data_IF_511638197450
#
_entry.id   IF_511638197450
#
_cell.length_a   1.000
_cell.length_b   1.000
_cell.length_c   1.000
_cell.angle_alpha   90.00
_cell.angle_beta   90.00
_cell.angle_gamma   90.00
#
_symmetry.space_group_name_H-M   'P 1'
#
loop_
_entity.id
_entity.type
_entity.pdbx_description
1 polymer ?
#
# COMPACT_ATOMS: atom_id res chain seq x y z
N UNK A 1 -15.32 -18.97 10.92
CA UNK A 1 -15.06 -19.42 9.84
C UNK A 1 -14.48 -17.50 9.70
N UNK A 2 -13.93 -17.63 8.81
CA UNK A 2 -12.92 -16.22 8.90
C UNK A 2 -13.58 -15.22 7.98
N UNK A 3 -13.72 -14.06 8.21
CA UNK A 3 -14.43 -12.99 7.27
C UNK A 3 -13.23 -12.94 6.11
N UNK A 4 -13.46 -13.23 5.09
CA UNK A 4 -12.29 -13.25 3.84
C UNK A 4 -12.58 -12.06 2.72
N UNK A 5 -14.01 -11.76 3.19
CA UNK A 5 -14.77 -10.41 2.12
C UNK A 5 -14.56 -8.88 2.43
N UNK A 6 -13.31 -8.58 2.06
CA UNK A 6 -13.06 -7.31 2.59
C UNK A 6 -13.51 -6.58 1.23
N UNK A 7 -14.52 -5.38 1.33
CA UNK A 7 -14.24 -4.50 0.38
C UNK A 7 -14.00 -3.13 0.72
N UNK A 8 -13.62 -2.38 -0.25
CA UNK A 8 -13.22 -0.86 -0.40
C UNK A 8 -14.27 -0.05 -0.54
N UNK A 9 -13.95 1.32 0.21
CA UNK A 9 -15.31 2.00 0.02
C UNK A 9 -14.55 3.75 0.28
N UNK A 10 -14.96 4.34 -0.91
CA UNK A 10 -14.52 5.62 -1.30
C UNK A 10 -14.94 6.79 0.46
N UNK A 11 -14.27 7.52 0.68
CA UNK A 11 -14.67 8.36 1.46
C UNK A 11 -15.90 9.50 0.52
N UNK A 12 -16.88 10.23 2.07
CA UNK A 12 -18.28 10.85 1.11
C UNK A 12 -17.88 11.76 0.44
N UNK A 13 -16.54 12.75 1.26
CA UNK A 13 -16.03 13.60 0.34
C UNK A 13 -14.73 13.54 -0.40
N UNK A 14 -14.31 13.88 -1.51
CA UNK A 14 -13.05 14.07 -2.30
C UNK A 14 -12.00 14.00 -1.18
N UNK A 15 -11.92 15.22 -0.33
CA UNK A 15 -11.02 15.13 0.95
C UNK A 15 -10.91 14.90 2.16
N UNK A 16 -11.63 13.48 1.95
CA UNK A 16 -11.93 13.28 2.94
C UNK A 16 -12.97 12.73 4.13
N UNK A 17 -13.50 12.60 5.23
CA UNK A 17 -14.72 12.19 5.85
C UNK A 17 -14.86 10.99 5.97
N UNK A 18 -16.43 10.90 6.54
CA UNK A 18 -17.21 9.60 6.65
C UNK A 18 -17.16 8.93 5.60
N UNK A 19 -16.84 7.19 5.96
CA UNK A 19 -17.15 6.31 4.85
C UNK A 19 -18.51 6.68 3.80
N UNK A 20 -18.63 6.31 2.55
CA UNK A 20 -19.32 6.44 1.75
C UNK A 20 -20.14 4.93 1.33
N UNK A 21 -21.05 5.06 0.41
CA UNK A 21 -21.88 3.82 0.23
C UNK A 21 -21.05 3.62 -1.51
N UNK A 22 -20.08 4.06 -1.98
CA UNK A 22 -19.38 4.10 -2.82
C UNK A 22 -18.72 2.89 -2.79
N UNK A 23 -18.43 1.77 -3.39
CA UNK A 23 -17.60 1.02 -3.89
C UNK A 23 -16.46 0.78 -4.57
N UNK A 24 -15.47 0.83 -4.33
CA UNK A 24 -13.61 0.86 -4.32
C UNK A 24 -13.78 -0.28 -5.57
N UNK A 25 -14.18 -0.46 -6.85
CA UNK A 25 -14.33 -1.90 -7.57
C UNK A 25 -12.78 -1.80 -8.11
N UNK A 26 -12.01 -3.42 -8.50
CA UNK A 26 -11.17 -3.53 -8.66
C UNK A 26 -10.84 -3.30 -10.04
N UNK A 27 -10.01 -2.68 -11.07
CA UNK A 27 -9.73 -2.67 -12.59
C UNK A 27 -10.98 -1.19 -12.86
N UNK A 28 -11.07 -0.64 -11.96
CA UNK A 28 -11.81 0.89 -12.52
C UNK A 28 -10.92 1.81 -12.93
N UNK A 29 -11.06 2.25 -13.76
CA UNK A 29 -10.33 3.81 -13.99
C UNK A 29 -10.91 5.07 -12.89
N UNK A 30 -10.03 5.77 -12.25
CA UNK A 30 -10.39 6.83 -11.55
C UNK A 30 -11.28 6.74 -10.03
N UNK A 31 -11.49 5.66 -9.72
CA UNK A 31 -11.85 4.90 -8.51
C UNK A 31 -11.52 5.35 -7.39
N UNK A 32 -10.46 5.92 -7.39
CA UNK A 32 -9.97 6.51 -6.17
C UNK A 32 -9.38 7.85 -5.91
N UNK A 33 -7.91 8.09 -6.99
CA UNK A 33 -8.26 9.59 -7.58
C UNK A 33 -8.50 9.45 -9.08
N UNK A 34 -8.03 11.20 -9.44
CA UNK A 34 -8.58 11.76 -10.73
C UNK A 34 -7.47 11.88 -11.76
N UNK A 35 -7.67 11.28 -12.97
CA UNK A 35 -6.58 11.78 -14.00
C UNK A 35 -5.83 13.12 -13.55
N UNK A 36 -4.20 13.25 -13.70
CA UNK A 36 -3.45 14.47 -13.50
C UNK A 36 -3.26 14.63 -14.73
N UNK A 37 -3.82 16.35 -14.73
CA UNK A 37 -3.87 17.33 -16.38
C UNK A 37 -2.36 17.35 -16.48
N UNK A 38 -2.29 17.65 -17.55
CA UNK A 38 -0.90 18.35 -17.85
C UNK A 38 -0.40 19.55 -17.89
N UNK A 39 -0.94 20.35 -16.70
CA UNK A 39 -0.49 21.66 -16.07
C UNK A 39 -0.15 20.88 -14.58
N UNK A 40 -1.15 19.54 -14.01
CA UNK A 40 -1.02 19.61 -12.73
C UNK A 40 0.68 18.42 -13.36
N UNK A 41 0.62 17.84 -13.97
CA UNK A 41 2.11 17.35 -14.22
C UNK A 41 3.18 18.14 -14.34
N UNK A 42 3.01 19.33 -15.18
CA UNK A 42 4.24 20.09 -15.43
C UNK A 42 4.58 20.84 -14.11
N UNK A 43 3.43 21.05 -13.42
CA UNK A 43 3.57 21.82 -11.65
C UNK A 43 4.24 20.79 -10.46
N UNK A 44 3.58 19.63 -11.23
CA UNK A 44 3.88 18.69 -9.94
C UNK A 44 2.46 18.51 -9.23
N UNK A 45 2.15 17.53 -8.96
CA UNK A 45 0.86 17.65 -7.91
C UNK A 45 0.98 16.54 -6.40
N UNK A 46 0.54 17.34 -4.94
CA UNK A 46 0.32 15.63 -4.50
C UNK A 46 -1.09 16.17 -3.83
N UNK A 47 -2.07 14.63 -3.38
CA UNK A 47 -2.83 14.02 -3.63
C UNK A 47 -2.86 13.25 -2.22
N UNK A 48 -4.22 13.83 -1.74
CA UNK A 48 -4.62 12.95 -0.99
C UNK A 48 -6.01 12.14 -0.96
N UNK A 49 -6.47 10.95 -0.87
CA UNK A 49 -7.62 10.38 -0.93
C UNK A 49 -7.82 9.34 -0.12
N UNK A 50 -9.27 9.17 1.01
CA UNK A 50 -9.15 8.08 1.97
C UNK A 50 -10.37 7.23 1.26
N UNK A 51 -9.88 6.11 1.43
CA UNK A 51 -10.98 5.12 1.44
C UNK A 51 -10.72 4.25 2.94
N UNK A 52 -11.98 3.53 2.71
CA UNK A 52 -12.01 2.30 4.03
C UNK A 52 -11.82 1.03 3.85
N UNK A 53 -11.34 0.07 4.20
CA UNK A 53 -11.39 -1.43 4.10
C UNK A 53 -12.91 -1.43 4.93
N UNK A 54 -13.62 -2.46 4.66
CA UNK A 54 -14.67 -2.98 5.66
C UNK A 54 -15.09 -4.57 5.60
N UNK A 55 -14.90 -4.72 6.84
CA UNK A 55 -16.20 -6.26 6.80
C UNK A 55 -17.39 -6.11 6.13
N UNK A 56 -17.79 -6.99 5.28
CA UNK A 56 -18.98 -6.39 4.05
C UNK A 56 -19.56 -7.92 4.75
N UNK A 57 -18.97 -9.35 5.48
CA UNK A 57 -19.22 -10.38 5.85
C UNK A 57 -20.76 -10.04 6.30
N UNK A 58 -21.51 -10.81 6.45
CA UNK A 58 -23.14 -10.86 7.38
C UNK A 58 -23.08 -11.09 8.78
N UNK A 59 -21.44 -11.45 9.09
CA UNK A 59 -22.04 -12.28 10.51
C UNK A 59 -20.14 -12.59 11.10
N UNK A 60 -19.21 -13.01 10.03
CA UNK A 60 -18.03 -13.37 10.94
C UNK A 60 -16.92 -12.34 11.07
N UNK A 61 -16.21 -12.23 11.71
CA UNK A 61 -14.84 -11.35 12.03
C UNK A 61 -13.72 -11.71 11.87
N UNK A 62 -13.27 -10.57 10.82
CA UNK A 62 -11.93 -10.68 9.94
C UNK A 62 -11.00 -10.72 11.52
N UNK A 63 -10.12 -11.68 11.54
CA UNK A 63 -9.24 -11.33 12.68
C UNK A 63 -7.93 -11.14 12.13
N UNK A 64 -7.19 -10.21 13.07
CA UNK A 64 -5.79 -9.41 12.58
C UNK A 64 -5.66 -9.02 10.90
N UNK A 65 -6.86 -8.23 10.78
CA UNK A 65 -6.72 -7.86 9.41
C UNK A 65 -5.33 -6.60 9.24
N UNK A 66 -5.20 -7.17 8.02
CA UNK A 66 -4.04 -6.01 7.63
C UNK A 66 -4.15 -5.49 6.33
N UNK A 67 -3.83 -4.50 5.96
CA UNK A 67 -3.07 -4.06 4.43
C UNK A 67 -1.89 -3.93 3.72
N UNK A 68 -1.77 -3.60 2.49
CA UNK A 68 -0.26 -3.59 2.04
C UNK A 68 -0.36 -3.22 1.14
N UNK A 69 0.62 -2.57 0.55
CA UNK A 69 0.65 -2.09 -1.14
C UNK A 69 1.31 -3.18 -1.73
N UNK A 70 0.75 -3.48 -2.81
CA UNK A 70 1.63 -4.79 -3.08
C UNK A 70 1.67 -4.21 -4.62
N UNK A 71 1.20 -3.09 -5.01
CA UNK A 71 2.07 -2.59 -6.18
C UNK A 71 1.96 -0.80 -6.15
N UNK A 72 3.36 -0.30 -6.69
CA UNK A 72 3.60 0.66 -7.14
C UNK A 72 2.78 1.23 -8.72
N UNK A 73 3.14 2.55 -8.42
CA UNK A 73 2.68 3.23 -10.14
C UNK A 73 3.81 2.91 -10.71
N UNK A 74 3.34 2.39 -12.12
CA UNK A 74 4.17 2.35 -13.51
C UNK A 74 4.54 3.65 -13.96
N UNK A 75 4.18 4.63 -13.60
CA UNK A 75 4.39 6.02 -13.94
C UNK A 75 5.85 7.01 -13.34
N UNK A 76 5.77 7.81 -13.62
CA UNK A 76 6.55 8.81 -12.72
C UNK A 76 6.31 9.35 -11.12
N UNK A 77 5.03 8.56 -10.61
CA UNK A 77 4.93 9.15 -9.47
C UNK A 77 4.48 8.47 -8.77
N UNK A 78 4.56 8.33 -7.30
CA UNK A 78 4.39 7.05 -6.43
C UNK A 78 3.33 7.40 -5.58
N UNK A 79 2.99 5.94 -5.07
CA UNK A 79 1.70 6.14 -3.90
C UNK A 79 2.05 5.82 -2.62
N UNK A 80 1.76 6.17 -1.30
CA UNK A 80 1.74 5.61 -0.18
C UNK A 80 0.64 5.58 0.50
N UNK A 81 0.18 4.76 2.01
CA UNK A 81 -0.87 4.47 2.72
C UNK A 81 -0.72 4.72 4.04
N UNK A 82 -1.66 5.36 4.59
CA UNK A 82 -1.17 5.43 5.96
C UNK A 82 -2.57 5.60 6.64
N UNK A 83 -2.37 5.25 7.89
CA UNK A 83 -3.87 5.14 8.98
C UNK A 83 -4.70 6.76 9.34
N UNK A 84 -6.20 6.07 8.53
CA UNK A 84 -7.03 7.46 8.91
C UNK A 84 -7.92 7.55 10.04
N UNK A 85 -8.54 8.46 10.67
CA UNK A 85 -9.69 8.33 11.49
C UNK A 85 -10.66 8.57 10.74
N UNK A 86 -11.96 7.59 10.96
CA UNK A 86 -13.52 8.05 10.56
C UNK A 86 -13.72 9.39 10.36
N UNK A 87 -13.25 10.46 10.70
CA UNK A 87 -13.86 11.62 9.99
C UNK A 87 -12.97 13.12 9.66
N UNK A 88 -11.69 12.40 9.80
CA UNK A 88 -10.33 13.34 9.59
C UNK A 88 -10.39 13.59 8.19
N UNK A 89 -10.06 14.95 7.27
CA UNK A 89 -10.27 15.41 6.17
C UNK A 89 -8.55 15.20 5.81
N UNK A 90 -8.25 15.88 4.19
CA UNK A 90 -6.90 16.12 3.90
C UNK A 90 -6.44 16.77 4.66
N UNK A 91 -6.36 18.02 5.31
CA UNK A 91 -6.22 18.88 6.42
C UNK A 91 -5.82 18.84 7.57
N UNK A 92 -5.79 17.68 7.94
CA UNK A 92 -5.54 16.90 9.14
C UNK A 92 -4.70 16.25 8.97
N UNK A 93 -4.28 15.96 8.07
CA UNK A 93 -3.11 14.92 7.55
C UNK A 93 -1.65 15.40 8.23
N UNK A 94 -1.28 13.80 9.03
CA UNK A 94 0.46 13.76 9.36
C UNK A 94 1.09 12.61 8.33
N UNK A 95 2.26 13.08 7.95
CA UNK A 95 3.12 11.82 6.93
C UNK A 95 4.23 11.28 7.82
N UNK A 96 4.12 11.33 8.96
CA UNK A 96 4.90 11.17 10.00
C UNK A 96 5.25 9.43 9.61
N UNK A 97 4.09 9.03 9.35
CA UNK A 97 4.03 7.50 9.47
C UNK A 97 3.22 7.06 7.69
N UNK A 98 4.22 6.74 7.22
CA UNK A 98 3.75 5.72 5.31
C UNK A 98 3.84 4.57 5.74
N UNK A 99 3.32 4.03 4.43
CA UNK A 99 3.64 2.39 3.96
C UNK A 99 3.25 2.33 2.87
N UNK A 100 4.38 1.65 2.13
CA UNK A 100 4.66 1.97 0.49
C UNK A 100 4.83 0.44 0.36
N UNK A 101 6.01 0.54 -1.06
CA UNK A 101 6.23 -0.81 -1.56
C UNK A 101 7.62 -0.45 -1.93
N UNK A 102 8.21 -1.58 -1.89
CA UNK A 102 10.20 -1.38 -2.23
C UNK A 102 10.13 -2.44 -3.82
N UNK A 103 10.66 -2.80 -4.58
CA UNK A 103 11.32 -3.62 -5.32
C UNK A 103 12.33 -3.99 -4.97
N UNK A 104 12.75 -5.68 -4.72
CA UNK A 104 13.77 -6.25 -4.39
C UNK A 104 14.92 -6.47 -5.38
N UNK A 105 16.21 -5.86 -5.47
CA UNK A 105 17.35 -5.68 -6.61
C UNK A 105 18.22 -6.18 -6.33
N UNK A 106 18.29 -7.28 -5.71
CA UNK A 106 19.37 -8.08 -5.15
C UNK A 106 18.69 -9.65 -5.23
N UNK A 107 19.17 -10.44 -5.64
CA UNK A 107 18.77 -12.07 -5.61
C UNK A 107 18.70 -12.66 -4.38
N UNK A 108 17.41 -12.94 -3.78
CA UNK A 108 17.28 -13.46 -2.39
C UNK A 108 17.60 -14.80 -2.65
N UNK A 109 18.57 -15.00 -2.11
CA UNK A 109 19.11 -16.40 -2.33
C UNK A 109 19.05 -17.00 -0.43
N UNK A 110 18.94 -18.42 -0.84
CA UNK A 110 18.76 -19.02 0.75
C UNK A 110 19.61 -18.14 2.30
N UNK A 111 18.90 -17.89 3.02
CA UNK A 111 19.61 -17.43 4.31
C UNK A 111 20.14 -15.63 3.92
N UNK A 112 19.71 -15.17 3.11
CA UNK A 112 19.99 -13.78 2.73
C UNK A 112 18.61 -12.97 3.49
N UNK A 113 19.49 -12.43 5.18
CA UNK A 113 18.60 -11.44 6.07
C UNK A 113 18.63 -9.72 5.24
N UNK A 114 19.36 -9.78 4.64
CA UNK A 114 19.78 -8.43 4.01
C UNK A 114 19.17 -7.92 2.50
N UNK A 115 18.47 -7.81 2.17
CA UNK A 115 17.49 -7.03 0.96
C UNK A 115 18.10 -6.24 0.29
N UNK A 116 18.52 -5.75 -0.85
CA UNK A 116 19.00 -4.61 -1.31
C UNK A 116 17.36 -4.20 -2.00
N UNK A 117 17.42 -3.00 -1.99
CA UNK A 117 15.87 -2.65 -2.57
C UNK A 117 15.97 -1.57 -3.08
N UNK A 118 15.25 -1.01 -4.05
CA UNK A 118 14.80 0.07 -4.58
C UNK A 118 13.28 0.97 -4.27
N UNK A 119 12.61 2.11 -4.29
CA UNK A 119 11.62 2.91 -3.91
C UNK A 119 11.56 3.34 -5.30
N UNK A 120 9.97 3.88 -5.54
CA UNK A 120 9.92 4.33 -6.66
C UNK A 120 10.21 6.05 -6.32
N UNK A 121 10.47 6.48 -7.93
CA UNK A 121 11.15 7.88 -8.12
C UNK A 121 10.49 9.11 -6.67
N UNK A 122 11.52 9.10 -6.38
CA UNK A 122 11.60 10.55 -4.97
C UNK A 122 10.78 9.94 -3.73
N UNK A 123 11.29 8.95 -3.32
CA UNK A 123 10.67 8.35 -2.34
C UNK A 123 12.15 7.73 -1.61
N UNK A 124 12.40 8.26 -0.30
CA UNK A 124 13.33 7.32 0.61
C UNK A 124 12.66 6.25 1.16
N UNK A 125 13.29 5.06 1.24
CA UNK A 125 13.20 3.74 1.77
C UNK A 125 12.50 4.01 3.26
N UNK A 126 13.09 5.41 4.05
CA UNK A 126 13.13 5.30 5.54
C UNK A 126 11.67 6.06 5.48
N UNK A 127 11.70 6.56 4.75
CA UNK A 127 10.17 6.99 4.73
C UNK A 127 8.88 6.05 4.33
N UNK A 128 9.00 5.37 4.15
CA UNK A 128 7.90 3.97 4.10
C UNK A 128 7.88 3.07 4.96
N UNK A 129 9.16 2.80 4.97
CA UNK A 129 9.08 1.45 6.36
C UNK A 129 10.19 2.00 7.21
N UNK A 130 10.21 1.46 8.70
CA UNK A 130 10.65 1.85 9.97
C UNK A 130 10.92 0.06 10.46
N UNK A 131 12.04 -0.11 11.51
CA UNK A 131 12.64 -1.07 12.31
C UNK A 131 11.37 -1.80 12.89
N UNK A 132 11.42 -3.04 12.86
CA UNK A 132 9.85 -3.46 13.54
C UNK A 132 8.83 -3.57 12.75
N UNK A 133 8.57 -2.55 11.93
CA UNK A 133 8.00 -3.01 11.19
C UNK A 133 7.44 -4.56 10.15
N UNK A 134 6.39 -4.94 9.89
CA UNK A 134 6.11 -6.43 9.58
C UNK A 134 6.10 -5.89 7.94
N UNK A 135 6.49 -6.74 7.19
CA UNK A 135 6.87 -6.87 5.75
C UNK A 135 6.11 -7.65 4.67
N UNK A 136 5.71 -7.62 3.51
CA UNK A 136 5.06 -8.73 2.79
C UNK A 136 5.82 -8.62 2.01
N UNK A 137 6.93 -10.40 1.61
CA UNK A 137 6.94 -10.24 -0.17
C UNK A 137 6.29 -10.83 -0.98
N UNK A 138 5.82 -10.54 -2.27
CA UNK A 138 4.57 -10.11 -3.16
C UNK A 138 5.20 -10.73 -4.38
N UNK A 139 4.59 -11.54 -4.66
CA UNK A 139 5.06 -12.34 -6.50
C UNK A 139 4.85 -10.92 -7.11
N UNK A 140 5.97 -10.32 -8.10
CA UNK A 140 5.32 -9.29 -9.24
C UNK A 140 4.52 -9.67 -10.34
N UNK A 141 4.32 -10.81 -10.57
CA UNK A 141 3.04 -12.04 -11.61
C UNK A 141 2.28 -11.38 -11.09
N UNK A 142 1.67 -12.50 -10.00
CA UNK A 142 0.11 -13.23 -9.41
C UNK A 142 -0.18 -11.91 -8.85
N UNK A 143 0.60 -10.96 -7.86
CA UNK A 143 0.48 -9.76 -6.36
C UNK A 143 -0.31 -10.74 -5.04
N UNK A 144 0.19 -11.99 -5.00
CA UNK A 144 -0.07 -13.19 -4.26
C UNK A 144 0.76 -12.83 -3.17
N UNK A 145 0.38 -13.36 -1.73
CA UNK A 145 1.22 -13.20 -0.41
C UNK A 145 2.68 -14.47 -0.64
N UNK A 146 3.83 -14.32 -0.91
CA UNK A 146 4.83 -15.01 -1.04
C UNK A 146 5.01 -15.55 0.53
N UNK A 147 5.51 -14.34 0.98
CA UNK A 147 6.26 -14.76 2.80
C UNK A 147 5.85 -13.27 3.48
N UNK A 148 6.35 -13.30 5.17
CA UNK A 148 6.23 -12.49 6.08
C UNK A 148 7.50 -12.00 6.21
N UNK A 149 8.06 -11.22 6.93
CA UNK A 149 9.17 -11.04 7.96
C UNK A 149 9.17 -9.89 8.32
N UNK A 150 10.18 -9.42 9.83
CA UNK A 150 10.07 -8.77 10.42
C UNK A 150 11.50 -7.67 10.31
N UNK A 151 11.50 -6.13 10.36
CA UNK A 151 12.66 -5.41 9.52
C UNK A 151 13.24 -5.53 10.78
N UNK A 152 14.56 -6.02 10.97
CA UNK A 152 15.31 -6.07 11.79
C UNK A 152 16.34 -4.65 11.89
N UNK A 153 17.34 -4.27 10.84
CA UNK A 153 17.49 -2.28 10.62
C UNK A 153 17.22 -2.47 8.91
N UNK A 154 17.52 -1.23 8.40
CA UNK A 154 17.31 -0.07 7.64
C UNK A 154 18.28 0.47 7.22
N UNK A 155 18.93 0.75 5.77
CA UNK A 155 19.66 1.40 5.31
C UNK A 155 18.87 2.44 3.90
N UNK A 156 19.46 3.00 3.33
CA UNK A 156 19.31 3.97 2.26
C UNK A 156 18.51 3.22 1.73
N UNK A 157 19.09 1.81 0.82
CA UNK A 157 18.77 0.94 -0.05
C UNK A 157 18.35 -0.53 0.43
N UNK A 158 18.81 -0.60 1.49
CA UNK A 158 18.32 -1.92 2.33
C UNK A 158 17.88 -2.28 3.22
N UNK A 159 17.41 -3.34 3.36
CA UNK A 159 16.38 -4.24 4.52
C UNK A 159 17.13 -5.47 4.86
N UNK A 160 16.99 -5.41 6.24
CA UNK A 160 17.65 -6.39 7.22
C UNK A 160 16.29 -6.63 7.48
N UNK A 161 16.19 -8.35 8.06
CA UNK A 161 14.71 -8.92 8.73
C UNK A 161 15.84 -10.12 9.42
N UNK A 162 14.45 -10.08 10.49
CA UNK A 162 14.85 -10.53 11.60
C UNK A 162 14.92 -12.14 11.49
N UNK A 163 13.74 -12.66 10.32
CA UNK A 163 13.59 -14.10 10.41
C UNK A 163 14.21 -14.62 8.79
N UNK A 164 14.31 -15.78 8.42
CA UNK A 164 14.90 -16.57 7.69
C UNK A 164 14.36 -16.74 6.50
N UNK A 165 14.21 -16.74 5.25
CA UNK A 165 12.65 -16.72 4.24
C UNK A 165 13.01 -18.42 3.62
N UNK A 166 11.82 -18.87 3.22
CA UNK A 166 11.74 -20.37 3.39
C UNK A 166 12.01 -20.62 1.97
N UNK A 167 12.58 -21.27 2.21
CA UNK A 167 13.59 -22.07 0.61
C UNK A 167 12.69 -22.46 -0.31
N UNK A 168 11.50 -22.50 -0.22
CA UNK A 168 10.09 -23.48 -0.98
C UNK A 168 10.10 -22.08 -2.06
N UNK A 169 10.47 -20.85 -1.61
CA UNK A 169 9.62 -19.70 -2.23
C UNK A 169 10.65 -18.95 -3.44
N UNK A 170 10.36 -18.38 -4.49
CA UNK A 170 11.21 -17.98 -5.32
C UNK A 170 10.97 -16.05 -4.77
N UNK A 171 11.72 -15.27 -4.51
CA UNK A 171 11.53 -13.96 -4.30
C UNK A 171 12.73 -12.90 -5.13
N UNK A 172 13.52 -13.41 -5.76
CA UNK A 172 14.09 -12.71 -7.35
C UNK A 172 12.42 -11.69 -7.95
N UNK A 173 12.69 -10.43 -8.00
CA UNK A 173 12.14 -9.18 -8.49
C UNK A 173 11.19 -9.22 -7.91
N UNK A 174 10.75 -9.40 -6.28
CA UNK A 174 9.75 -9.68 -5.54
C UNK A 174 9.82 -8.25 -5.37
N UNK A 175 8.32 -7.54 -4.81
CA UNK A 175 7.58 -6.80 -4.12
C UNK A 175 7.97 -6.56 -2.62
N UNK A 176 8.40 -5.60 -2.09
CA UNK A 176 8.17 -5.76 -0.17
C UNK A 176 7.61 -4.48 0.02
N UNK A 177 5.96 -4.93 0.49
CA UNK A 177 5.13 -4.44 0.63
C UNK A 177 4.79 -4.04 2.49
N UNK A 178 5.26 -2.72 3.25
CA UNK A 178 4.97 -2.70 4.39
C UNK A 178 3.91 -2.66 4.69
N UNK A 179 3.45 -3.56 5.83
CA UNK A 179 2.12 -3.38 6.42
C UNK A 179 1.46 -3.00 7.23
N UNK A 180 0.44 -2.13 7.09
CA UNK A 180 -0.42 -1.58 7.65
C UNK A 180 -1.14 -2.23 8.66
N UNK A 181 -1.23 -2.62 10.10
CA UNK A 181 -1.84 -3.19 10.89
C UNK A 181 -3.23 -2.80 11.39
N UNK A 182 -4.51 -3.44 10.82
CA UNK A 182 -6.00 -2.82 10.84
C UNK A 182 -6.51 -3.79 12.26
N UNK A 183 -6.43 -4.88 12.25
CA UNK A 183 -6.65 -5.69 13.80
C UNK A 183 -7.83 -6.26 13.41
N UNK A 184 -8.20 -6.40 14.58
CA UNK A 184 -9.88 -7.11 14.61
C UNK A 184 -10.89 -6.15 13.69
N UNK A 185 -12.01 -7.07 13.26
CA UNK A 185 -12.97 -6.10 12.55
C UNK A 185 -13.93 -6.92 12.41
N UNK A 186 -15.19 -6.32 13.23
CA UNK A 186 -16.78 -7.20 13.06
C UNK A 186 -17.56 -7.30 11.98
N UNK A 187 -18.20 -8.00 11.80
CA UNK A 187 -19.31 -7.61 10.51
C UNK A 187 -19.64 -6.37 10.58
N UNK A 188 -19.72 -5.84 9.46
CA UNK A 188 -19.98 -3.96 9.59
C UNK A 188 -18.78 -3.01 9.30
N UNK A 189 -17.43 -3.65 10.75
CA UNK A 189 -16.39 -2.12 11.19
C UNK A 189 -16.21 -2.10 9.77
N UNK A 190 -15.37 -1.20 9.48
CA UNK A 190 -15.22 0.03 8.63
C UNK A 190 -13.04 0.44 9.31
N UNK A 191 -12.16 0.53 8.43
CA UNK A 191 -10.79 1.26 8.87
C UNK A 191 -10.97 2.22 7.92
N UNK A 192 -10.55 3.06 8.16
CA UNK A 192 -9.86 4.14 7.40
C UNK A 192 -8.38 4.40 7.00
N UNK A 193 -8.50 4.37 5.75
CA UNK A 193 -6.94 4.51 4.89
C UNK A 193 -6.95 5.42 3.87
N UNK A 194 -5.84 6.40 3.83
CA UNK A 194 -5.69 7.14 3.35
C UNK A 194 -4.48 7.02 2.47
N UNK A 195 -4.62 7.47 0.62
CA UNK A 195 -3.48 7.21 0.50
C UNK A 195 -3.05 8.76 0.23
N UNK A 196 -1.77 8.82 0.26
CA UNK A 196 -0.80 9.98 -0.67
C UNK A 196 -0.62 9.54 -1.72
N UNK A 197 -0.70 10.25 -2.76
CA UNK A 197 0.13 10.20 -4.23
C UNK A 197 0.59 11.88 -4.48
N UNK A 198 2.23 11.54 -4.99
CA UNK A 198 2.99 12.73 -5.03
C UNK A 198 3.55 12.16 -6.86
N UNK A 199 2.56 13.18 -7.72
CA UNK A 199 3.22 13.15 -9.07
C UNK A 199 5.05 14.73 -9.09
N UNK A 200 5.43 13.95 -9.43
CA UNK A 200 6.54 14.95 -9.57
C UNK A 200 6.53 15.97 -10.72
N UNK A 201 6.91 17.53 -10.62
CA UNK A 201 6.82 18.36 -11.70
C UNK A 201 7.92 17.86 -12.71
N UNK A 202 7.27 18.29 -13.86
CA UNK A 202 7.95 17.50 -15.59
C UNK A 202 7.83 16.26 -15.44
N UNK A 203 7.28 15.43 -14.89
CA UNK A 203 6.52 14.35 -15.32
C UNK A 203 6.11 13.95 -16.05
N UNK A 204 5.98 12.68 -17.00
CA UNK A 204 5.47 12.71 -18.38
C UNK A 204 3.87 12.70 -18.48
N UNK A 205 3.25 14.17 -19.20
CA UNK A 205 1.87 14.02 -19.14
C UNK A 205 1.26 12.94 -19.99
N UNK A 206 0.37 12.29 -18.81
CA UNK A 206 0.13 10.58 -18.99
C UNK A 206 -0.35 10.19 -20.65
N UNK A 207 0.95 9.49 -21.19
CA UNK A 207 0.55 9.17 -22.94
C UNK A 207 0.24 7.16 -22.29
N UNK A 208 -0.60 6.80 -21.79
CA UNK A 208 -1.50 5.75 -21.47
C UNK A 208 -0.46 4.71 -22.01
N UNK A 209 0.32 3.98 -20.76
CA UNK A 209 -0.32 2.99 -20.19
C UNK A 209 -1.08 3.41 -18.90
N UNK A 210 -2.12 2.74 -18.50
CA UNK A 210 -3.02 2.64 -17.27
C UNK A 210 -2.32 2.58 -16.18
N UNK A 211 -2.80 3.92 -15.33
CA UNK A 211 -1.93 3.99 -14.03
C UNK A 211 -2.62 3.62 -12.97
N UNK A 212 -1.68 2.43 -12.23
CA UNK A 212 -2.57 1.63 -11.35
C UNK A 212 -1.73 1.72 -10.17
N UNK A 213 -1.89 1.16 -8.62
CA UNK A 213 -1.71 0.75 -7.41
C UNK A 213 -2.30 0.02 -7.11
N UNK A 214 -1.97 -1.21 -6.50
CA UNK A 214 -2.20 -2.29 -5.93
C UNK A 214 -2.71 -2.57 -4.16
N UNK A 215 -3.66 -2.48 -3.87
CA UNK A 215 -3.04 -3.07 -2.37
C UNK A 215 -4.41 -4.27 -2.05
N UNK A 216 -3.74 -4.72 -0.92
CA UNK A 216 -4.43 -6.46 -0.75
C UNK A 216 -4.22 -6.38 0.85
N UNK A 217 -6.03 -6.43 1.36
CA UNK A 217 -5.98 -6.96 2.89
C UNK A 217 -5.89 -8.09 2.44
N UNK A 218 -5.50 -8.83 3.78
CA UNK A 218 -4.71 -9.89 4.39
C UNK A 218 -5.09 -10.32 5.78
N UNK A 219 -4.99 -11.80 6.13
CA UNK A 219 -5.24 -12.21 7.75
C UNK A 219 -4.25 -12.67 7.59
N UNK A 220 -4.13 -13.61 8.98
CA UNK A 220 -3.49 -14.34 9.47
C UNK A 220 -4.32 -15.90 9.16
N UNK A 221 -3.51 -17.07 8.75
CA UNK A 221 -4.57 -18.23 8.87
C UNK A 221 -3.90 -19.03 10.09
#
# INVERSE_FOLDING_TARGET
MEATDMKYYRAAGDDGGAISTDEIVSGQMNNLFPNVSASDAEAGLTTYRKFFVKNDHASDTAYNAKIGMTAWTPGDDYVAIFPGTDNDTASDFDDSTLYGVSLATSELDRGTRTITCSTDSGQDLQDLFRVGDTILFVDPGSGGKLATATIASLDNDSITINEDIPDSITLDGSRIANVLIIGDMAPGDSFAVWAKRVVPAYSRPYEDPSDYFSVTTYFDA
#
